data_IF_061452669118
#
_entry.id   IF_061452669118
#
_cell.length_a   1.000
_cell.length_b   1.000
_cell.length_c   1.000
_cell.angle_alpha   90.00
_cell.angle_beta   90.00
_cell.angle_gamma   90.00
#
_symmetry.space_group_name_H-M   'P 1'
#
loop_
_entity.id
_entity.type
_entity.pdbx_description
1 polymer ?
#
# COMPACT_ATOMS: atom_id res chain seq x y z
N UNK A 1 5.89 34.44 3.84
CA UNK A 1 7.24 34.25 3.49
C UNK A 1 7.59 34.91 2.35
N UNK A 2 7.88 36.16 2.06
CA UNK A 2 8.56 36.69 1.02
C UNK A 2 10.01 35.94 0.22
N UNK A 3 9.92 35.61 -0.56
CA UNK A 3 10.94 34.99 -1.17
C UNK A 3 12.21 35.89 -1.86
N UNK A 4 13.25 35.16 -1.85
CA UNK A 4 14.50 36.58 -2.06
C UNK A 4 14.25 37.24 -3.75
N UNK A 5 13.69 36.22 -4.72
CA UNK A 5 13.49 36.98 -6.27
C UNK A 5 11.95 37.06 -6.35
N UNK A 6 10.73 36.70 -5.55
CA UNK A 6 9.63 36.88 -5.75
C UNK A 6 8.81 37.22 -4.57
N UNK A 7 7.89 37.90 -4.46
CA UNK A 7 7.36 38.68 -3.02
C UNK A 7 6.66 36.88 -2.45
N UNK A 8 6.24 36.16 -3.33
CA UNK A 8 5.23 34.86 -3.39
C UNK A 8 6.28 33.55 -2.69
N UNK A 9 6.47 33.44 -1.61
CA UNK A 9 7.58 32.73 -0.98
C UNK A 9 7.44 31.40 -1.43
N UNK A 10 5.70 30.69 -1.94
CA UNK A 10 5.46 29.19 -2.19
C UNK A 10 6.48 28.86 -3.49
N UNK A 11 6.32 30.10 -4.30
CA UNK A 11 7.21 29.47 -5.65
C UNK A 11 8.85 28.41 -4.98
N UNK A 12 9.30 29.32 -3.97
CA UNK A 12 10.42 28.65 -4.14
C UNK A 12 10.58 27.51 -3.32
N UNK A 13 9.40 26.90 -2.41
CA UNK A 13 9.52 25.41 -1.91
C UNK A 13 9.30 24.32 -3.64
N UNK A 14 8.58 25.10 -4.26
CA UNK A 14 8.11 23.80 -5.35
C UNK A 14 9.94 23.60 -6.31
N UNK A 15 10.42 24.78 -6.34
CA UNK A 15 11.99 25.35 -7.30
C UNK A 15 13.25 24.22 -6.14
N UNK A 16 13.08 24.25 -5.23
CA UNK A 16 14.03 23.96 -4.41
C UNK A 16 13.90 22.31 -3.69
N UNK A 17 12.34 21.71 -3.67
CA UNK A 17 12.27 20.33 -3.90
C UNK A 17 12.62 20.15 -5.35
N UNK A 18 11.82 20.69 -6.27
CA UNK A 18 12.11 20.20 -7.90
C UNK A 18 13.27 20.16 -8.22
N UNK A 19 14.47 20.91 -7.81
CA UNK A 19 15.85 20.88 -7.99
C UNK A 19 16.36 19.80 -7.03
N UNK A 20 16.28 19.01 -5.78
CA UNK A 20 16.74 18.12 -5.07
C UNK A 20 16.10 17.26 -5.96
N UNK A 21 15.19 16.96 -6.38
CA UNK A 21 14.56 15.61 -7.62
C UNK A 21 15.43 15.11 -8.65
N UNK A 22 15.82 16.71 -8.89
CA UNK A 22 16.41 16.24 -10.47
C UNK A 22 17.89 15.94 -9.99
N UNK A 23 18.32 16.00 -9.15
CA UNK A 23 20.00 15.78 -8.54
C UNK A 23 19.76 14.14 -7.81
N UNK A 24 18.39 13.71 -7.06
CA UNK A 24 18.48 12.39 -7.25
C UNK A 24 18.53 11.82 -8.54
N UNK A 25 17.62 12.12 -9.20
CA UNK A 25 17.58 10.94 -10.73
C UNK A 25 18.35 11.18 -11.52
N UNK A 26 19.33 12.77 -11.22
CA UNK A 26 20.84 12.38 -11.95
C UNK A 26 21.75 11.27 -11.23
N UNK A 27 21.81 11.54 -10.42
CA UNK A 27 22.55 10.38 -9.58
C UNK A 27 21.96 8.71 -9.52
N UNK A 28 20.56 8.90 -9.62
CA UNK A 28 20.03 7.36 -9.72
C UNK A 28 21.21 6.42 -11.14
N UNK A 29 20.78 7.75 -11.92
CA UNK A 29 21.11 7.01 -13.38
C UNK A 29 22.89 6.30 -13.27
N UNK A 30 23.60 6.64 -12.26
CA UNK A 30 24.93 6.08 -11.82
C UNK A 30 24.96 4.93 -10.92
N UNK A 31 24.23 4.98 -9.84
CA UNK A 31 24.19 3.86 -9.06
C UNK A 31 22.62 3.08 -9.54
N UNK A 32 21.90 2.83 -10.03
CA UNK A 32 20.66 1.97 -10.16
C UNK A 32 21.36 0.72 -10.80
N UNK A 33 21.55 -0.09 -10.53
CA UNK A 33 22.20 -1.45 -11.57
C UNK A 33 20.77 -2.05 -11.45
N UNK A 34 20.73 -3.25 -12.44
CA UNK A 34 19.59 -3.72 -12.91
C UNK A 34 19.50 -5.45 -12.22
N UNK A 35 20.91 -5.92 -12.34
CA UNK A 35 21.02 -6.86 -11.65
C UNK A 35 21.99 -7.11 -10.36
N UNK A 36 22.51 -8.41 -9.28
CA UNK A 36 23.43 -7.66 -8.87
C UNK A 36 24.74 -8.29 -9.22
N UNK A 37 24.14 -9.32 -10.35
CA UNK A 37 25.37 -9.76 -11.48
C UNK A 37 25.58 -9.09 -12.66
N UNK A 38 25.17 -7.76 -12.81
CA UNK A 38 25.92 -6.49 -13.70
C UNK A 38 26.04 -5.29 -12.78
N UNK A 39 26.25 -5.63 -11.22
CA UNK A 39 26.76 -4.29 -10.72
C UNK A 39 28.20 -4.07 -10.11
N UNK A 40 28.83 -3.03 -10.72
CA UNK A 40 30.13 -2.54 -10.63
C UNK A 40 30.69 -2.33 -9.37
N UNK A 41 29.59 -2.40 -8.45
CA UNK A 41 29.96 -1.78 -6.73
C UNK A 41 30.36 -2.85 -5.84
N UNK A 42 29.67 -4.16 -6.50
CA UNK A 42 29.99 -5.69 -5.69
C UNK A 42 30.90 -6.07 -5.57
N UNK A 43 31.82 -6.86 -4.50
CA UNK A 43 32.95 -7.38 -4.20
C UNK A 43 32.19 -9.53 -4.91
N UNK A 44 32.50 -9.94 -5.09
CA UNK A 44 32.35 -11.50 -5.91
C UNK A 44 31.35 -12.11 -4.33
N UNK A 45 31.86 -12.06 -2.97
CA UNK A 45 31.08 -12.14 -1.84
C UNK A 45 30.30 -11.71 -1.80
N UNK A 46 29.64 -10.83 -1.64
CA UNK A 46 28.81 -9.79 -1.14
C UNK A 46 27.67 -10.30 -2.63
N UNK A 47 28.15 -10.42 -3.84
CA UNK A 47 27.44 -10.89 -5.00
C UNK A 47 26.56 -12.34 -4.76
N UNK A 48 27.36 -13.18 -4.22
CA UNK A 48 26.87 -14.51 -3.93
C UNK A 48 26.30 -14.81 -2.61
N UNK A 49 26.07 -14.06 -1.88
CA UNK A 49 25.32 -13.74 -0.71
C UNK A 49 23.86 -13.29 -1.12
N UNK A 50 24.06 -12.12 -1.98
CA UNK A 50 22.48 -11.44 -2.69
C UNK A 50 22.22 -12.71 -3.22
N UNK A 51 22.81 -13.19 -4.34
CA UNK A 51 21.91 -14.07 -5.00
C UNK A 51 21.55 -15.71 -4.18
N UNK A 52 22.26 -15.88 -3.27
CA UNK A 52 21.61 -16.89 -2.38
C UNK A 52 20.27 -16.63 -1.47
N UNK A 53 20.14 -15.07 -1.14
CA UNK A 53 19.37 -14.61 -0.49
C UNK A 53 17.93 -14.13 -1.54
N UNK A 54 18.01 -13.93 -2.47
CA UNK A 54 17.39 -13.60 -3.66
C UNK A 54 16.46 -14.75 -4.06
N UNK A 55 17.42 -15.85 -4.22
CA UNK A 55 17.10 -17.19 -4.59
C UNK A 55 16.11 -18.08 -3.43
N UNK A 56 16.33 -17.69 -2.21
CA UNK A 56 15.39 -18.36 -1.01
C UNK A 56 14.34 -17.40 -0.85
N UNK A 57 14.80 -15.78 -1.32
CA UNK A 57 13.50 -15.56 -1.00
C UNK A 57 12.30 -15.30 -1.99
N UNK A 58 12.94 -15.84 -3.91
CA UNK A 58 12.11 -15.10 -5.49
C UNK A 58 12.32 -15.64 -5.95
N UNK A 59 11.54 -15.96 -7.37
CA UNK A 59 12.09 -15.74 -7.99
C UNK A 59 12.72 -14.87 -9.15
N UNK A 60 13.19 -13.88 -8.60
CA UNK A 60 13.36 -12.37 -9.11
C UNK A 60 14.15 -12.59 -9.99
N UNK A 61 15.67 -13.42 -10.07
CA UNK A 61 16.66 -13.61 -10.65
C UNK A 61 16.46 -14.72 -11.50
N UNK A 62 15.59 -15.63 -11.81
CA UNK A 62 15.17 -16.52 -12.99
C UNK A 62 14.76 -15.57 -14.12
N UNK A 63 15.85 -15.67 -15.23
CA UNK A 63 15.48 -15.00 -16.44
C UNK A 63 14.26 -15.53 -17.04
N UNK A 64 13.21 -14.97 -17.11
CA UNK A 64 11.87 -15.25 -17.82
C UNK A 64 11.78 -14.38 -18.98
N UNK A 65 11.40 -14.96 -20.48
CA UNK A 65 11.17 -14.43 -21.30
C UNK A 65 9.24 -14.11 -20.96
N UNK A 66 9.39 -13.22 -21.77
CA UNK A 66 7.67 -12.53 -21.97
C UNK A 66 6.81 -13.52 -22.37
N UNK A 67 5.80 -13.82 -21.83
CA UNK A 67 4.98 -14.64 -22.00
C UNK A 67 3.36 -14.17 -22.25
N UNK A 68 2.37 -13.85 -23.41
CA UNK A 68 1.06 -13.65 -23.36
C UNK A 68 0.35 -14.45 -23.20
N UNK A 69 0.70 -15.85 -22.86
CA UNK A 69 -0.01 -17.10 -21.76
C UNK A 69 -0.05 -16.64 -20.48
N UNK A 70 1.30 -15.74 -20.20
CA UNK A 70 1.16 -15.01 -18.26
C UNK A 70 0.40 -14.21 -18.43
N UNK A 71 0.00 -13.07 -19.39
CA UNK A 71 -1.09 -12.31 -19.43
C UNK A 71 -2.47 -12.60 -19.07
N UNK A 72 -2.48 -13.23 -19.60
CA UNK A 72 -3.63 -14.10 -19.93
C UNK A 72 -4.44 -14.47 -18.75
N UNK A 73 -2.93 -15.61 -18.01
CA UNK A 73 -3.01 -15.94 -16.79
C UNK A 73 -3.30 -14.81 -15.28
N UNK A 74 -2.73 -13.86 -15.48
CA UNK A 74 -3.21 -12.93 -14.59
C UNK A 74 -4.15 -12.18 -14.71
N UNK A 75 -4.68 -12.10 -16.14
CA UNK A 75 -6.35 -11.56 -15.78
C UNK A 75 -7.52 -13.25 -15.53
N UNK A 76 -7.06 -14.06 -15.71
CA UNK A 76 -7.59 -15.23 -15.15
C UNK A 76 -7.94 -15.71 -13.53
N UNK A 77 -6.61 -15.32 -12.83
CA UNK A 77 -6.29 -15.51 -11.67
C UNK A 77 -6.68 -15.01 -11.05
N UNK A 78 -8.12 -15.04 -10.40
CA UNK A 78 -9.17 -14.34 -9.20
C UNK A 78 -8.59 -13.73 -8.15
N UNK A 79 -7.20 -14.08 -7.50
CA UNK A 79 -6.27 -13.40 -6.65
C UNK A 79 -5.68 -12.39 -7.26
N UNK A 80 -5.32 -11.98 -8.38
CA UNK A 80 -4.98 -11.00 -9.25
C UNK A 80 -6.25 -9.91 -9.14
N UNK A 81 -7.50 -9.70 -9.47
CA UNK A 81 -8.55 -9.40 -9.21
C UNK A 81 -8.80 -9.03 -7.42
N UNK A 82 -8.19 -9.57 -6.39
CA UNK A 82 -8.43 -9.13 -4.87
C UNK A 82 -7.90 -8.72 -4.70
N UNK A 83 -6.25 -8.95 -5.21
CA UNK A 83 -4.96 -7.34 -5.16
C UNK A 83 -5.53 -6.24 -5.54
N UNK A 84 -5.85 -6.00 -6.68
CA UNK A 84 -7.03 -4.93 -7.61
C UNK A 84 -7.92 -4.49 -6.31
N UNK A 85 -8.94 -5.47 -6.32
CA UNK A 85 -10.01 -4.85 -4.68
C UNK A 85 -9.86 -4.30 -3.62
N UNK A 86 -8.23 -5.14 -3.66
CA UNK A 86 -7.85 -4.81 -2.02
C UNK A 86 -7.43 -3.62 -2.05
N UNK A 87 -6.70 -2.94 -3.03
CA UNK A 87 -6.26 -1.45 -3.31
C UNK A 87 -7.11 -0.67 -3.33
N UNK A 88 -8.25 -0.81 -4.36
CA UNK A 88 -9.22 -0.08 -4.49
C UNK A 88 -9.98 0.56 -3.49
N UNK A 89 -10.55 -0.65 -2.71
CA UNK A 89 -10.87 -0.56 -1.34
C UNK A 89 -10.28 0.57 -0.79
N UNK A 90 -8.72 0.24 -0.28
CA UNK A 90 -8.32 1.30 0.44
C UNK A 90 -7.87 2.59 -0.22
N UNK A 91 -7.62 2.70 -1.59
CA UNK A 91 -8.03 3.83 -2.48
C UNK A 91 -8.53 4.86 -2.09
N UNK A 92 -9.68 4.84 -1.99
CA UNK A 92 -10.62 6.06 -1.12
C UNK A 92 -10.21 6.49 -0.24
N UNK A 93 -10.20 5.57 1.04
CA UNK A 93 -10.29 6.30 2.44
C UNK A 93 -8.48 6.68 2.45
N UNK A 94 -7.66 6.54 1.25
CA UNK A 94 -5.92 6.88 1.64
C UNK A 94 -6.29 8.39 1.07
N UNK A 95 -6.71 8.52 -0.17
CA UNK A 95 -6.85 9.66 -0.94
C UNK A 95 -7.61 10.71 0.07
N UNK A 96 -8.87 10.36 0.17
CA UNK A 96 -9.46 11.26 1.07
C UNK A 96 -9.05 11.85 2.35
N UNK A 97 -8.33 11.35 3.19
CA UNK A 97 -7.84 11.32 4.20
C UNK A 97 -6.93 12.42 3.66
N UNK A 98 -5.73 11.61 2.88
CA UNK A 98 -4.46 12.95 2.43
C UNK A 98 -4.56 14.33 2.02
N UNK A 99 -5.84 14.01 1.19
CA UNK A 99 -6.16 15.54 0.14
C UNK A 99 -7.10 16.27 1.37
N UNK A 100 -8.07 15.84 2.07
CA UNK A 100 -9.01 16.48 2.88
C UNK A 100 -8.77 16.50 4.26
N UNK A 101 -7.88 15.85 4.56
CA UNK A 101 -7.29 16.19 6.24
C UNK A 101 -7.05 17.56 6.61
N UNK A 102 -6.00 18.41 6.33
CA UNK A 102 -6.25 19.56 6.52
C UNK A 102 -7.49 20.42 6.41
N UNK A 103 -8.73 19.95 5.63
CA UNK A 103 -9.76 20.69 5.30
C UNK A 103 -10.64 20.13 6.81
N UNK A 104 -11.01 19.19 6.77
CA UNK A 104 -11.39 18.71 7.89
C UNK A 104 -10.85 19.02 9.26
N UNK A 105 -9.71 19.47 9.40
CA UNK A 105 -9.50 20.03 10.84
C UNK A 105 -9.77 21.94 10.82
N UNK A 106 -9.52 22.52 9.74
CA UNK A 106 -9.52 23.43 9.34
C UNK A 106 -11.21 23.95 9.86
N UNK A 107 -12.19 23.22 9.24
CA UNK A 107 -13.73 23.39 9.78
C UNK A 107 -13.74 22.64 10.80
N UNK A 108 -13.23 22.24 11.90
CA UNK A 108 -12.88 22.07 13.36
C UNK A 108 -13.06 23.31 14.03
N UNK A 109 -12.64 24.56 13.56
CA UNK A 109 -12.58 25.82 13.52
C UNK A 109 -11.48 26.66 13.57
N UNK A 110 -10.25 25.86 13.02
CA UNK A 110 -8.95 26.15 13.29
C UNK A 110 -8.55 27.46 12.11
N UNK A 111 -7.35 28.03 11.80
CA UNK A 111 -7.02 29.14 10.70
C UNK A 111 -6.31 27.54 9.94
N UNK A 112 -6.25 28.23 8.38
CA UNK A 112 -5.88 27.35 7.32
C UNK A 112 -4.22 27.20 7.75
N UNK A 113 -3.58 27.60 8.36
CA UNK A 113 -2.22 27.80 8.19
C UNK A 113 -2.03 26.71 9.77
N UNK A 114 -3.04 26.62 10.87
CA UNK A 114 -2.95 26.32 12.02
C UNK A 114 -3.50 24.82 11.35
N UNK A 115 -4.19 24.54 10.76
CA UNK A 115 -5.09 23.48 10.31
C UNK A 115 -3.66 22.10 9.38
N UNK A 116 -3.00 23.38 8.50
CA UNK A 116 -2.29 22.45 8.13
C UNK A 116 -0.65 21.60 9.19
N UNK A 117 -0.50 22.63 10.45
CA UNK A 117 0.49 22.44 11.37
C UNK A 117 0.03 20.80 11.90
N UNK A 118 -1.66 20.53 12.08
CA UNK A 118 -2.39 20.09 12.71
C UNK A 118 -2.32 18.57 12.23
N UNK A 119 -1.76 18.30 10.67
CA UNK A 119 -2.29 17.40 10.30
C UNK A 119 -0.63 16.39 10.34
N UNK A 120 0.58 17.34 11.25
CA UNK A 120 1.50 16.56 11.09
C UNK A 120 1.52 15.99 12.29
N UNK A 121 0.56 15.92 13.38
CA UNK A 121 0.76 14.43 14.65
C UNK A 121 -0.16 13.44 13.93
N UNK A 122 -1.23 13.51 13.44
CA UNK A 122 -2.03 12.34 12.65
C UNK A 122 -1.23 11.48 11.63
N UNK A 123 -0.25 12.29 10.91
CA UNK A 123 0.75 11.66 10.37
C UNK A 123 2.66 10.91 10.80
N UNK A 124 2.21 11.69 11.82
CA UNK A 124 3.92 10.81 12.82
C UNK A 124 3.09 9.65 13.13
N UNK A 125 2.22 9.61 13.25
CA UNK A 125 1.56 8.39 14.42
C UNK A 125 1.25 7.15 13.23
N UNK A 126 0.71 7.57 11.73
CA UNK A 126 0.87 6.93 10.68
C UNK A 126 1.99 6.12 10.24
N UNK A 127 3.23 7.32 10.17
CA UNK A 127 4.62 6.54 10.02
C UNK A 127 5.01 5.55 11.04
N UNK A 128 4.60 5.87 12.55
CA UNK A 128 5.15 4.95 13.44
C UNK A 128 4.23 3.58 13.49
N UNK A 129 2.85 3.34 13.10
CA UNK A 129 1.98 2.44 13.34
C UNK A 129 2.55 1.97 11.32
N UNK A 130 2.84 2.44 10.14
CA UNK A 130 3.01 1.48 9.34
C UNK A 130 4.13 0.70 9.23
N UNK A 131 5.15 1.66 10.14
CA UNK A 131 6.61 0.54 10.05
C UNK A 131 6.67 -0.46 11.49
N UNK A 132 5.78 -0.03 12.22
CA UNK A 132 5.59 -1.30 13.17
C UNK A 132 4.68 -2.22 12.73
N UNK A 133 3.88 -2.27 12.01
CA UNK A 133 2.81 -3.43 11.75
C UNK A 133 3.29 -3.88 9.98
N UNK A 134 4.32 -3.04 9.44
CA UNK A 134 4.88 -3.50 8.31
C UNK A 134 6.03 -4.61 8.99
N UNK A 135 6.82 -4.38 9.91
CA UNK A 135 7.69 -5.36 10.55
C UNK A 135 6.97 -6.46 11.11
N UNK A 136 5.67 -6.05 11.66
CA UNK A 136 5.29 -7.56 12.42
C UNK A 136 4.69 -8.47 11.37
N UNK A 137 4.10 -7.91 10.68
CA UNK A 137 3.83 -8.67 9.22
C UNK A 137 4.62 -9.25 8.81
N UNK A 138 5.81 -9.17 8.33
CA UNK A 138 6.44 -9.84 7.52
C UNK A 138 6.77 -10.92 8.47
N UNK A 139 7.28 -10.83 10.00
CA UNK A 139 8.23 -11.45 10.94
C UNK A 139 6.59 -12.83 10.93
N UNK A 140 5.23 -12.85 10.78
CA UNK A 140 4.60 -13.15 11.36
C UNK A 140 4.25 -14.20 9.89
N UNK A 141 4.09 -13.27 8.89
CA UNK A 141 3.44 -13.84 7.05
C UNK A 141 1.78 -14.21 7.42
N UNK A 142 1.35 -13.24 8.07
CA UNK A 142 0.04 -13.31 8.33
C UNK A 142 -0.54 -11.61 8.13
N UNK A 143 -0.28 -11.61 6.14
CA UNK A 143 -0.74 -10.58 5.95
C UNK A 143 -2.10 -9.78 5.82
N UNK A 144 -3.25 -10.66 5.67
CA UNK A 144 -4.76 -10.07 5.67
C UNK A 144 -4.95 -9.76 7.27
N UNK A 145 -4.39 -10.66 8.08
CA UNK A 145 -5.18 -10.02 9.55
C UNK A 145 -4.50 -8.61 9.74
N UNK A 146 -2.95 -8.61 9.79
CA UNK A 146 -2.36 -7.36 9.47
C UNK A 146 -2.86 -5.70 9.01
N UNK A 147 -3.68 -6.47 7.62
CA UNK A 147 -4.53 -5.62 7.03
C UNK A 147 -5.83 -4.92 7.91
N UNK A 148 -6.34 -6.44 7.46
CA UNK A 148 -7.92 -6.05 8.70
C UNK A 148 -8.05 -5.33 9.82
N UNK A 149 -6.80 -5.77 10.84
CA UNK A 149 -6.57 -5.37 11.40
C UNK A 149 -6.61 -3.66 11.31
N UNK A 150 -5.80 -3.12 11.03
CA UNK A 150 -5.11 -1.72 10.63
C UNK A 150 -6.79 -1.18 9.48
N UNK A 151 -7.52 -1.83 9.08
CA UNK A 151 -8.27 -1.29 8.43
C UNK A 151 -9.60 -1.10 9.19
N UNK A 152 -9.45 -1.97 10.53
CA UNK A 152 -10.61 -2.04 11.25
C UNK A 152 -10.08 -1.07 12.43
N UNK A 153 -8.82 -0.43 12.81
CA UNK A 153 -8.36 0.80 13.54
C UNK A 153 -8.94 2.02 12.66
N UNK A 154 -8.68 2.04 11.56
CA UNK A 154 -9.35 2.92 10.75
C UNK A 154 -10.67 3.08 10.89
N UNK A 155 -12.01 1.40 10.61
CA UNK A 155 -12.93 1.99 11.00
C UNK A 155 -13.66 2.76 12.26
N UNK A 156 -12.95 2.73 13.33
CA UNK A 156 -12.95 3.27 14.23
C UNK A 156 -12.94 4.72 14.37
N UNK A 157 -11.85 5.31 13.06
CA UNK A 157 -11.46 6.79 13.57
C UNK A 157 -12.54 7.52 12.65
N UNK A 158 -13.10 6.67 11.24
CA UNK A 158 -14.61 7.34 10.53
C UNK A 158 -15.59 6.84 11.85
N UNK A 159 -15.78 6.20 12.34
CA UNK A 159 -16.87 5.87 12.95
C UNK A 159 -16.94 7.20 14.32
N UNK A 160 -15.81 7.36 14.80
CA UNK A 160 -15.76 8.86 15.55
C UNK A 160 -15.69 10.07 14.90
N UNK A 161 -15.84 9.96 13.63
CA UNK A 161 -16.19 11.40 12.49
C UNK A 161 -17.18 11.22 12.81
N UNK A 162 -17.91 10.36 11.93
CA UNK A 162 -19.41 10.46 11.98
C UNK A 162 -20.19 10.50 12.96
N UNK A 163 -19.73 9.78 14.11
CA UNK A 163 -20.36 10.15 15.59
C UNK A 163 -20.62 11.48 15.91
N UNK A 164 -19.87 12.60 16.16
CA UNK A 164 -19.32 13.47 16.44
C UNK A 164 -20.82 14.63 15.65
N UNK A 165 -21.49 14.50 16.41
CA UNK A 165 -22.65 15.57 15.11
C UNK A 165 -22.62 17.01 15.62
N UNK A 166 -21.84 17.40 16.45
CA UNK A 166 -21.37 18.84 16.60
C UNK A 166 -19.35 19.14 16.52
N UNK A 167 -18.99 18.91 15.51
CA UNK A 167 -17.25 19.04 15.59
C UNK A 167 -16.77 20.27 15.52
N UNK A 168 -17.58 21.49 15.61
CA UNK A 168 -17.27 22.46 15.96
C UNK A 168 -17.17 23.36 17.60
N UNK A 169 -18.23 22.27 18.28
CA UNK A 169 -18.59 22.03 19.71
C UNK A 169 -17.74 21.15 20.70
N UNK A 170 -17.44 20.39 19.73
CA UNK A 170 -16.09 19.28 20.14
C UNK A 170 -15.52 18.47 19.19
N UNK A 171 -13.85 19.99 18.83
CA UNK A 171 -13.01 19.56 18.02
C UNK A 171 -11.96 18.30 18.12
N UNK A 172 -11.80 18.29 19.41
CA UNK A 172 -10.78 17.11 20.45
C UNK A 172 -11.41 15.77 19.36
N UNK A 173 -12.79 15.26 19.88
CA UNK A 173 -13.60 14.08 19.20
C UNK A 173 -12.84 13.98 17.80
N UNK A 174 -13.13 14.94 16.96
CA UNK A 174 -12.99 14.65 15.08
C UNK A 174 -11.61 14.96 15.30
N UNK A 175 -10.27 15.38 16.06
CA UNK A 175 -9.30 15.70 15.82
C UNK A 175 -8.60 14.75 15.77
N UNK A 176 -8.86 13.45 17.19
CA UNK A 176 -8.87 11.69 17.81
C UNK A 176 -9.34 11.05 16.63
N UNK A 177 -10.12 11.61 16.27
CA UNK A 177 -10.88 10.40 14.63
C UNK A 177 -9.82 10.50 14.05
N UNK A 178 -9.72 11.59 13.47
CA UNK A 178 -8.40 11.38 12.24
C UNK A 178 -6.92 10.98 12.76
N UNK A 179 -6.63 10.88 14.44
CA UNK A 179 -5.25 9.97 14.50
C UNK A 179 -5.69 8.56 13.73
N UNK A 180 -7.10 7.89 14.46
CA UNK A 180 -7.35 6.32 13.98
C UNK A 180 -7.49 6.17 12.48
N UNK A 181 -7.99 7.03 11.76
CA UNK A 181 -7.63 7.00 10.43
C UNK A 181 -6.48 6.84 10.00
N UNK A 182 -5.68 7.31 10.35
CA UNK A 182 -4.35 8.18 9.58
C UNK A 182 -3.67 6.44 10.16
N UNK A 183 -3.51 6.25 11.91
CA UNK A 183 -2.72 4.71 12.08
C UNK A 183 -3.23 3.75 11.61
N UNK A 184 -4.52 3.44 11.00
CA UNK A 184 -4.71 2.59 10.33
C UNK A 184 -4.84 2.51 8.74
N UNK A 185 -4.84 3.84 7.78
CA UNK A 185 -5.37 3.18 6.42
C UNK A 185 -3.56 3.29 6.08
N UNK A 186 -2.59 4.17 6.64
CA UNK A 186 -1.10 4.29 6.03
C UNK A 186 -0.68 2.52 5.82
N UNK A 187 -0.76 2.00 7.12
CA UNK A 187 -0.73 0.57 6.99
C UNK A 187 -1.16 -0.53 6.38
N UNK A 188 -2.08 -0.30 6.22
CA UNK A 188 -3.07 -1.17 5.48
C UNK A 188 -2.77 -1.06 4.04
N UNK A 189 -2.13 -0.22 3.53
CA UNK A 189 -2.30 0.63 2.24
C UNK A 189 -1.28 0.07 1.90
N UNK A 190 0.21 0.19 2.74
CA UNK A 190 1.56 -0.20 2.55
C UNK A 190 1.74 -1.83 2.29
N UNK A 191 0.92 -2.23 3.37
CA UNK A 191 0.70 -4.04 3.10
C UNK A 191 0.00 -4.70 1.78
N UNK A 192 -1.09 -3.61 1.62
CA UNK A 192 -2.18 -4.55 0.18
C UNK A 192 -1.27 -4.24 -0.96
N UNK A 193 -0.29 -3.16 -1.19
CA UNK A 193 0.13 -2.78 -2.00
C UNK A 193 1.53 -3.67 -2.69
N UNK A 194 2.06 -3.53 -1.19
CA UNK A 194 3.01 -4.99 -1.75
C UNK A 194 2.42 -6.29 -1.51
N UNK A 195 1.47 -6.49 -1.75
CA UNK A 195 0.81 -8.17 -1.69
C UNK A 195 1.17 -9.18 -2.76
N UNK A 196 0.68 -8.11 -4.04
CA UNK A 196 0.84 -8.92 -4.96
C UNK A 196 2.62 -9.47 -5.56
N UNK A 197 3.65 -8.30 -5.08
CA UNK A 197 5.20 -8.27 -5.66
C UNK A 197 5.45 -9.85 -4.69
N UNK A 198 5.20 -9.68 -3.42
CA UNK A 198 5.69 -10.97 -2.72
C UNK A 198 4.95 -12.63 -2.62
N UNK A 199 3.61 -11.96 -3.61
CA UNK A 199 2.73 -14.14 -3.53
C UNK A 199 2.72 -14.38 -5.03
N UNK A 200 2.44 -13.05 -5.84
CA UNK A 200 2.54 -13.49 -7.56
C UNK A 200 3.91 -14.17 -8.11
N UNK A 201 4.05 -15.47 -8.82
CA UNK A 201 5.44 -15.77 -8.98
C UNK A 201 5.35 -16.04 -10.44
N UNK A 202 6.79 -15.52 -11.55
CA UNK A 202 6.53 -15.37 -12.89
C UNK A 202 6.51 -13.78 -12.70
N UNK A 203 7.53 -13.52 -13.73
CA UNK A 203 8.04 -11.99 -13.98
C UNK A 203 6.65 -11.70 -14.78
N UNK A 204 6.64 -12.37 -15.83
CA UNK A 204 5.44 -11.50 -16.69
C UNK A 204 4.16 -11.09 -15.94
N UNK A 205 4.01 -12.50 -15.10
CA UNK A 205 1.82 -12.53 -14.61
C UNK A 205 2.36 -11.30 -13.42
N UNK A 206 3.40 -11.43 -12.73
CA UNK A 206 3.51 -10.56 -11.56
C UNK A 206 3.44 -9.01 -11.70
N UNK A 207 3.78 -8.25 -12.64
CA UNK A 207 4.23 -7.72 -13.64
C UNK A 207 2.60 -7.16 -13.97
N UNK A 208 1.93 -7.94 -14.69
CA UNK A 208 0.53 -7.45 -14.83
C UNK A 208 -0.42 -7.63 -13.64
N UNK A 209 -0.31 -8.57 -12.59
CA UNK A 209 -1.14 -8.35 -11.26
C UNK A 209 -0.72 -7.06 -10.57
N UNK A 210 0.27 -6.50 -10.41
CA UNK A 210 1.06 -5.33 -9.60
C UNK A 210 0.16 -3.64 -10.86
N UNK A 211 0.06 -4.23 -12.04
CA UNK A 211 0.11 -2.99 -13.06
C UNK A 211 -1.62 -2.76 -13.20
N UNK A 212 -2.25 -4.06 -12.70
CA UNK A 212 -3.83 -4.33 -12.51
C UNK A 212 -4.19 -3.75 -11.13
N UNK A 213 -3.27 -4.13 -10.28
CA UNK A 213 -3.46 -3.40 -8.89
C UNK A 213 -3.93 -2.26 -8.73
N UNK A 214 -2.42 -1.32 -9.28
CA UNK A 214 -2.58 0.56 -9.37
C UNK A 214 -3.34 0.62 -10.21
N UNK A 215 -3.94 0.14 -11.54
CA UNK A 215 -5.18 0.64 -12.36
C UNK A 215 -6.26 0.68 -11.54
N UNK A 216 -6.80 -0.85 -11.38
CA UNK A 216 -8.33 -0.95 -10.62
C UNK A 216 -7.84 -0.02 -9.39
N UNK A 217 -6.93 0.43 -8.32
CA UNK A 217 -6.91 0.72 -7.00
C UNK A 217 -7.19 2.28 -7.54
N UNK A 218 -6.51 3.10 -8.54
CA UNK A 218 -6.54 4.18 -9.15
C UNK A 218 -7.99 5.16 -9.67
N UNK A 219 -9.13 3.64 -9.15
CA UNK A 219 -10.96 4.04 -9.77
C UNK A 219 -10.76 4.71 -8.64
N UNK A 220 -10.55 3.97 -7.34
CA UNK A 220 -10.86 4.27 -6.00
C UNK A 220 -10.72 5.38 -5.72
N UNK A 221 -9.59 6.40 -5.78
CA UNK A 221 -8.73 7.59 -5.78
C UNK A 221 -10.07 8.55 -6.49
N UNK A 222 -10.19 8.17 -8.00
CA UNK A 222 -11.27 8.83 -8.74
C UNK A 222 -12.26 9.50 -7.67
N UNK A 223 -13.19 8.09 -7.50
CA UNK A 223 -14.35 8.00 -6.61
C UNK A 223 -14.14 9.22 -5.15
N UNK A 224 -13.28 8.91 -4.82
CA UNK A 224 -12.79 9.78 -3.17
C UNK A 224 -12.65 11.04 -3.64
N UNK A 225 -11.71 11.73 -4.50
CA UNK A 225 -11.54 13.19 -4.39
C UNK A 225 -12.55 13.77 -4.91
N UNK A 226 -14.04 13.28 -5.62
CA UNK A 226 -15.30 14.03 -5.37
C UNK A 226 -16.20 14.20 -4.46
N UNK A 227 -15.83 13.40 -2.94
CA UNK A 227 -17.17 12.75 -1.97
C UNK A 227 -17.14 14.23 -0.65
N UNK A 228 -15.86 15.39 -0.64
CA UNK A 228 -15.66 16.47 0.22
C UNK A 228 -15.75 17.42 -0.66
N UNK A 229 -16.76 18.36 -0.33
CA UNK A 229 -17.48 19.18 -1.33
C UNK A 229 -17.67 20.48 0.12
N UNK A 230 -17.46 21.16 -0.65
CA UNK A 230 -17.23 22.71 0.33
C UNK A 230 -18.31 23.42 1.24
N UNK A 231 -19.59 22.37 0.87
CA UNK A 231 -20.56 22.43 1.85
C UNK A 231 -21.18 21.51 2.37
N UNK A 232 -20.39 20.46 2.57
CA UNK A 232 -20.34 19.22 3.24
C UNK A 232 -19.62 19.12 4.81
N UNK A 233 -18.96 20.28 4.88
CA UNK A 233 -18.49 20.63 6.39
C UNK A 233 -19.19 21.26 6.83
N UNK A 234 -18.82 21.24 8.88
CA UNK A 234 -17.89 20.80 9.20
C UNK A 234 -17.89 18.76 9.57
N UNK A 235 -19.22 18.40 8.92
CA UNK A 235 -19.98 16.72 9.43
C UNK A 235 -18.84 16.14 8.16
N UNK A 236 -18.88 16.11 6.84
CA UNK A 236 -18.90 15.54 5.72
C UNK A 236 -19.19 14.54 5.72
N UNK A 237 -20.43 14.05 5.98
CA UNK A 237 -21.06 12.91 6.32
C UNK A 237 -20.99 11.44 5.46
N UNK A 238 -21.17 12.39 3.83
CA UNK A 238 -20.83 11.61 2.68
C UNK A 238 -19.63 11.09 2.48
N UNK A 239 -18.63 11.98 2.37
CA UNK A 239 -17.60 11.27 2.64
C UNK A 239 -16.50 10.18 3.59
N UNK A 240 -17.24 10.88 5.10
CA UNK A 240 -16.89 9.82 6.77
C UNK A 240 -17.49 8.41 5.78
N UNK A 241 -18.61 8.18 5.43
CA UNK A 241 -19.65 6.95 5.41
C UNK A 241 -19.21 6.21 4.45
N UNK A 242 -18.73 6.64 3.30
CA UNK A 242 -18.12 6.20 1.84
C UNK A 242 -16.87 5.55 2.76
N UNK A 243 -15.98 6.47 3.04
CA UNK A 243 -14.58 5.88 3.39
C UNK A 243 -14.78 4.72 4.73
N UNK A 244 -15.83 4.83 5.72
CA UNK A 244 -15.96 3.75 6.52
C UNK A 244 -16.90 2.73 5.75
N UNK A 245 -17.60 2.46 4.81
CA UNK A 245 -18.45 1.71 4.08
C UNK A 245 -16.93 0.79 3.15
N UNK A 246 -15.93 1.74 2.66
CA UNK A 246 -14.71 1.07 2.04
C UNK A 246 -13.74 0.52 2.52
N UNK A 247 -13.88 0.71 3.66
CA UNK A 247 -12.63 0.50 4.58
C UNK A 247 -13.19 -1.51 5.29
N UNK A 248 -14.77 -1.26 5.34
CA UNK A 248 -15.16 -2.79 5.89
C UNK A 248 -15.57 -3.32 4.47
N UNK A 249 -15.43 -2.52 3.06
CA UNK A 249 -15.41 -3.71 1.95
C UNK A 249 -14.37 -4.08 1.35
N UNK A 250 -12.87 -3.42 2.61
CA UNK A 250 -11.40 -3.83 2.52
C UNK A 250 -11.17 -4.83 3.52
N UNK A 251 -11.47 -4.71 4.49
CA UNK A 251 -11.65 -5.46 5.34
C UNK A 251 -12.66 -7.45 5.11
N UNK A 252 -13.23 -7.09 4.12
CA UNK A 252 -14.14 -8.52 3.67
C UNK A 252 -13.31 -8.91 2.28
N UNK A 253 -12.60 -8.01 1.86
CA UNK A 253 -11.96 -8.36 0.42
C UNK A 253 -10.49 -8.99 0.85
N UNK A 254 -10.13 -8.45 1.60
CA UNK A 254 -8.27 -9.02 2.38
C UNK A 254 -8.55 -10.24 2.75
N UNK A 255 -9.81 -10.49 3.87
CA UNK A 255 -10.30 -11.88 4.50
C UNK A 255 -10.87 -12.93 3.46
N UNK A 256 -11.21 -12.81 2.07
CA UNK A 256 -11.72 -13.98 1.06
C UNK A 256 -10.11 -13.80 0.90
N UNK A 257 -9.03 -12.99 0.26
CA UNK A 257 -8.02 -13.20 -0.37
C UNK A 257 -6.95 -14.12 0.75
N UNK A 258 -6.96 -13.64 1.72
CA UNK A 258 -6.07 -14.38 3.02
C UNK A 258 -6.73 -15.68 3.25
N UNK A 259 -8.28 -16.07 2.68
CA UNK A 259 -8.68 -16.98 3.12
C UNK A 259 -8.86 -18.07 2.09
N UNK A 260 -8.57 -17.57 0.41
CA UNK A 260 -8.05 -17.94 -0.29
C UNK A 260 -6.63 -18.68 -0.85
N UNK A 261 -5.97 -18.23 -0.17
CA UNK A 261 -4.06 -18.29 0.05
C UNK A 261 -3.63 -19.18 0.99
N UNK A 262 -4.80 -19.36 2.39
CA UNK A 262 -4.46 -20.01 3.66
C UNK A 262 -4.85 -21.36 2.39
N UNK A 263 -6.31 -21.61 2.13
CA UNK A 263 -6.48 -22.80 1.17
C UNK A 263 -5.51 -23.29 0.49
N UNK A 264 -5.22 -22.61 -0.34
CA UNK A 264 -4.17 -23.30 -1.50
C UNK A 264 -3.50 -23.48 -0.90
N UNK A 265 -2.57 -22.76 0.76
CA UNK A 265 -1.06 -23.45 1.06
C UNK A 265 -1.88 -24.32 2.04
N UNK A 266 -2.75 -24.87 2.71
CA UNK A 266 -3.03 -26.40 3.21
C UNK A 266 -3.29 -27.34 2.11
N UNK A 267 -3.76 -26.91 0.50
CA UNK A 267 -4.38 -28.06 -0.82
C UNK A 267 -2.91 -28.52 -0.82
N UNK A 268 -1.56 -27.20 -0.75
CA UNK A 268 -0.21 -27.98 -1.07
C UNK A 268 0.51 -28.85 -0.30
N UNK A 269 0.35 -28.32 1.16
CA UNK A 269 0.86 -28.74 2.02
C UNK A 269 0.60 -30.77 1.82
N UNK A 270 -0.75 -31.07 1.61
CA UNK A 270 -1.25 -32.59 1.52
C UNK A 270 -0.80 -33.15 0.61
N UNK A 271 0.11 -32.12 -0.06
CA UNK A 271 1.09 -33.61 -0.91
C UNK A 271 2.48 -33.69 -0.65
N UNK A 272 2.58 -35.19 -1.33
CA UNK A 272 3.66 -35.83 -0.85
C UNK A 272 5.01 -35.17 -0.68
N UNK A 273 5.98 -35.54 0.35
CA UNK A 273 7.23 -35.37 0.96
C UNK A 273 8.22 -34.89 -0.50
N UNK A 274 8.32 -36.41 -1.25
CA UNK A 274 9.06 -35.94 -2.40
C UNK A 274 9.13 -34.96 -3.55
N UNK A 275 7.67 -34.07 -3.41
CA UNK A 275 7.30 -33.07 -4.25
C UNK A 275 8.07 -31.69 -3.13
N UNK A 276 8.51 -32.25 -1.97
CA UNK A 276 8.50 -30.86 -1.30
C UNK A 276 10.28 -29.95 -1.22
N UNK A 277 11.01 -31.64 -1.92
CA UNK A 277 12.61 -30.75 -1.60
C UNK A 277 12.49 -30.22 -3.21
N UNK A 278 13.07 -29.19 -3.50
CA UNK A 278 13.78 -28.24 -4.33
C UNK A 278 15.06 -28.86 -4.84
N UNK A 279 15.56 -30.17 -5.41
CA UNK A 279 16.02 -30.40 -5.93
C UNK A 279 16.02 -29.47 -7.68
N UNK A 280 17.17 -29.11 -7.59
CA UNK A 280 17.57 -28.42 -8.90
C UNK A 280 16.02 -28.58 -9.96
N UNK A 281 15.64 -27.68 -10.06
CA UNK A 281 14.14 -27.59 -10.57
C UNK A 281 14.10 -27.18 -11.83
N UNK A 282 14.11 -28.27 -12.64
CA UNK A 282 13.84 -28.07 -13.97
C UNK A 282 11.86 -27.75 -13.98
N UNK A 283 10.91 -27.24 -14.69
CA UNK A 283 9.71 -27.17 -15.07
C UNK A 283 9.08 -26.58 -13.85
N UNK A 284 9.46 -24.87 -13.32
CA UNK A 284 9.24 -23.86 -12.38
C UNK A 284 7.58 -23.43 -12.97
N UNK A 285 6.73 -23.65 -12.78
CA UNK A 285 5.11 -23.03 -13.03
C UNK A 285 4.68 -22.15 -12.44
N UNK A 286 5.48 -21.11 -11.79
CA UNK A 286 5.43 -20.12 -11.26
C UNK A 286 4.15 -20.00 -9.87
N UNK A 287 3.06 -19.51 -9.68
CA UNK A 287 2.30 -19.25 -8.18
C UNK A 287 1.62 -20.62 -8.25
N UNK A 288 1.52 -21.15 -9.58
CA UNK A 288 0.55 -22.35 -9.68
C UNK A 288 1.29 -23.56 -9.15
N UNK A 289 2.94 -23.83 -8.71
CA UNK A 289 3.73 -24.39 -8.78
C UNK A 289 3.22 -24.83 -7.69
N UNK A 290 3.27 -26.23 -7.14
CA UNK A 290 2.87 -26.80 -5.32
C UNK A 290 3.98 -26.79 -4.14
N UNK A 291 5.00 -26.33 -4.65
CA UNK A 291 6.08 -25.92 -3.90
C UNK A 291 6.03 -24.44 -3.54
N UNK A 292 5.48 -23.33 -4.36
CA UNK A 292 4.79 -22.18 -3.51
C UNK A 292 3.91 -21.96 -2.94
N UNK A 293 5.14 -21.05 -1.79
CA UNK A 293 3.69 -20.73 -0.81
C UNK A 293 3.15 -19.26 -0.40
N UNK A 294 1.96 -19.04 -0.22
CA UNK A 294 1.72 -18.09 -0.51
C UNK A 294 1.55 -17.19 0.87
N UNK A 295 1.74 -15.93 1.11
CA UNK A 295 1.97 -14.94 2.45
C UNK A 295 0.40 -14.67 2.69
N UNK A 296 -0.28 -14.96 3.65
CA UNK A 296 -1.89 -15.11 3.74
C UNK A 296 -2.09 -14.22 4.75
#
# INVERSE_FOLDING_TARGET
MAGVVWENGWRWIFILEGIATVLVAVAAFWFIENYPSTSKFLTQGERAFIHARLNADSDAIREEKFSWAAVREAFQDPSCWLYGLGFHTMSLPLYTLSLFLPTIIKDLGYTAAVAQLLTIPPYAVAFVTTLSVAIASEKLAKRAVFIAGSSAVAVIGYAILLGNTNPTARPGVSYVGTFFAAAGIYPATALVLSWPAINVSGQTKRAIANAMQISIGNLGAVLGTQLYRSGDGPRFVVGHSMALAYLVANIIVVSILGWRLKKQNQSRAAVSEEIKHVGEVEGWKGDSDLRWRFEY
#
